data_IF_600195183330
#
_entry.id   IF_600195183330
#
_cell.length_a   1.000
_cell.length_b   1.000
_cell.length_c   1.000
_cell.angle_alpha   90.00
_cell.angle_beta   90.00
_cell.angle_gamma   90.00
#
_symmetry.space_group_name_H-M   'P 1'
#
loop_
_entity.id
_entity.type
_entity.pdbx_description
1 polymer ?
#
# COMPACT_ATOMS: atom_id res chain seq x y z
N UNK A 1 2.02 34.18 11.42
CA UNK A 1 1.71 33.46 10.19
C UNK A 1 2.42 31.79 10.94
N UNK A 2 0.75 31.30 10.60
CA UNK A 2 1.03 29.92 10.64
C UNK A 2 1.61 29.06 9.13
N UNK A 3 2.49 28.28 9.42
CA UNK A 3 3.01 27.82 7.97
C UNK A 3 2.11 26.19 8.28
N UNK A 4 1.50 26.33 7.30
CA UNK A 4 0.53 25.15 7.31
C UNK A 4 0.87 24.16 6.34
N UNK A 5 1.51 23.22 7.28
CA UNK A 5 2.65 22.10 6.82
C UNK A 5 2.20 21.13 6.17
N UNK A 6 1.83 21.53 4.96
CA UNK A 6 0.76 20.72 3.59
C UNK A 6 1.20 19.41 3.34
N UNK A 7 1.16 18.08 4.42
CA UNK A 7 1.05 16.92 4.68
C UNK A 7 1.18 16.08 2.55
N UNK A 8 2.32 15.55 2.33
CA UNK A 8 2.56 15.35 1.13
C UNK A 8 1.88 13.66 1.21
N UNK A 9 0.77 13.80 0.65
CA UNK A 9 -0.01 12.61 0.18
C UNK A 9 1.20 11.74 -1.40
N UNK A 10 1.56 10.37 -0.58
CA UNK A 10 2.24 10.21 -1.74
C UNK A 10 1.56 9.32 -2.33
N UNK A 11 0.68 8.53 -1.64
CA UNK A 11 -0.73 7.38 -2.38
C UNK A 11 -1.97 8.14 -2.29
N UNK A 12 -2.67 8.26 -3.47
CA UNK A 12 -4.11 9.02 -3.48
C UNK A 12 -4.98 8.11 -4.39
N UNK A 13 -6.10 7.94 -3.70
CA UNK A 13 -7.25 6.85 -4.29
C UNK A 13 -6.58 6.19 -4.78
N UNK A 14 -6.27 5.04 -4.77
CA UNK A 14 -5.32 3.98 -5.30
C UNK A 14 -6.54 2.95 -5.28
N UNK A 15 -6.60 2.08 -6.21
CA UNK A 15 -7.08 0.64 -6.81
C UNK A 15 -6.59 -0.18 -7.00
N UNK A 16 -6.59 -1.47 -7.20
CA UNK A 16 -6.09 -2.47 -7.45
C UNK A 16 -6.43 -3.99 -7.25
N UNK A 17 -6.36 -4.92 -8.16
CA UNK A 17 -6.68 -6.34 -7.75
C UNK A 17 -5.43 -6.78 -8.37
N UNK A 18 -4.87 -8.04 -7.12
CA UNK A 18 -3.89 -9.19 -7.96
C UNK A 18 -3.96 -10.53 -7.22
N UNK A 19 -4.60 -10.97 -8.75
CA UNK A 19 -4.17 -12.38 -8.37
C UNK A 19 -3.37 -13.58 -8.21
N UNK A 20 -3.94 -14.48 -7.72
CA UNK A 20 -2.73 -15.51 -7.35
C UNK A 20 -2.34 -16.51 -8.78
N UNK A 21 -0.56 -16.58 -8.30
CA UNK A 21 -0.66 -17.35 -9.85
C UNK A 21 -0.18 -16.37 -10.79
N UNK A 22 -0.28 -15.52 -10.72
CA UNK A 22 -0.17 -14.54 -11.65
C UNK A 22 1.10 -13.22 -11.23
N UNK A 23 1.71 -13.54 -12.22
CA UNK A 23 3.02 -12.09 -11.75
C UNK A 23 2.55 -10.80 -12.41
N UNK A 24 2.11 -9.65 -11.39
CA UNK A 24 2.10 -8.73 -11.42
C UNK A 24 3.40 -7.53 -11.20
N UNK A 25 3.81 -6.37 -12.13
CA UNK A 25 4.56 -5.37 -12.28
C UNK A 25 3.57 -4.10 -12.13
N UNK A 26 4.08 -3.39 -11.22
CA UNK A 26 4.05 -1.79 -11.01
C UNK A 26 4.81 -1.39 -11.59
N UNK A 27 4.18 -0.28 -12.38
CA UNK A 27 5.74 0.25 -13.16
C UNK A 27 5.55 1.87 -13.30
N UNK A 28 6.40 3.54 -13.54
CA UNK A 28 6.24 3.97 -13.36
C UNK A 28 7.50 5.12 -13.24
N UNK A 29 7.96 6.41 -13.10
CA UNK A 29 8.49 7.34 -13.05
C UNK A 29 9.38 7.04 -12.08
N UNK A 30 10.50 7.89 -11.18
CA UNK A 30 11.24 7.85 -10.01
C UNK A 30 10.37 8.57 -9.12
N UNK A 31 9.79 8.03 -7.82
CA UNK A 31 9.33 8.71 -6.92
C UNK A 31 7.88 8.86 -7.06
N UNK A 32 7.15 7.90 -7.97
CA UNK A 32 5.83 7.63 -8.36
C UNK A 32 5.17 7.11 -7.37
N UNK A 33 5.87 6.29 -6.03
CA UNK A 33 5.23 5.83 -4.99
C UNK A 33 5.08 3.97 -4.92
N UNK A 34 5.63 4.11 -6.31
CA UNK A 34 5.56 2.09 -6.24
C UNK A 34 6.03 1.22 -5.30
N UNK A 35 7.27 1.73 -4.52
CA UNK A 35 7.87 1.19 -3.96
C UNK A 35 7.26 1.74 -2.13
N UNK A 36 6.37 2.63 -1.98
CA UNK A 36 5.59 2.99 -1.13
C UNK A 36 4.00 2.08 -0.80
N UNK A 37 3.35 1.79 -2.29
CA UNK A 37 2.31 1.19 -2.77
C UNK A 37 2.81 -0.56 -2.01
N UNK A 38 3.93 -0.66 -2.49
CA UNK A 38 4.46 -2.24 -2.16
C UNK A 38 4.67 -2.56 -0.75
N UNK A 39 5.18 -1.47 -0.03
CA UNK A 39 5.15 -1.63 1.50
C UNK A 39 3.88 -1.48 2.22
N UNK A 40 2.76 -1.10 1.93
CA UNK A 40 1.65 -0.74 2.29
C UNK A 40 0.78 -2.35 2.08
N UNK A 41 0.72 -2.91 0.96
CA UNK A 41 0.68 -4.33 0.16
C UNK A 41 0.81 -5.37 0.87
N UNK A 42 2.78 -5.37 1.65
CA UNK A 42 3.51 -6.14 2.16
C UNK A 42 2.87 -5.91 3.57
N UNK A 43 2.31 -4.94 3.70
CA UNK A 43 2.14 -4.37 5.80
C UNK A 43 3.44 -4.17 6.23
N UNK A 44 4.46 -3.76 5.69
CA UNK A 44 5.46 -2.94 6.30
C UNK A 44 4.94 -1.52 6.78
N UNK A 45 4.08 -1.27 6.24
CA UNK A 45 3.52 0.18 6.28
C UNK A 45 2.67 0.22 7.07
N UNK A 46 1.39 0.41 7.82
CA UNK A 46 0.55 0.49 8.26
C UNK A 46 -0.53 1.96 8.87
N UNK A 47 0.76 3.03 9.10
CA UNK A 47 0.56 4.37 9.99
C UNK A 47 -0.24 5.13 8.33
N UNK A 48 -1.29 6.04 9.08
CA UNK A 48 -1.40 7.06 8.49
C UNK A 48 -2.22 6.24 6.70
N UNK A 49 -2.56 5.20 6.34
CA UNK A 49 -3.14 4.55 5.75
C UNK A 49 -4.56 4.80 5.82
N UNK A 50 -5.31 5.38 4.75
CA UNK A 50 -7.00 5.18 4.56
C UNK A 50 -7.45 4.69 3.78
N UNK A 51 -8.64 3.63 3.94
CA UNK A 51 -8.71 2.63 2.89
C UNK A 51 -9.08 1.36 2.97
N UNK A 52 -9.34 0.37 2.69
CA UNK A 52 -9.29 -1.34 2.95
C UNK A 52 -8.55 -2.15 1.87
N UNK A 53 -7.79 -2.46 2.25
CA UNK A 53 -7.22 -3.79 1.69
C UNK A 53 -7.91 -5.08 2.01
N UNK A 54 -8.00 -6.49 1.15
CA UNK A 54 -8.80 -7.12 1.70
C UNK A 54 -7.64 -9.14 0.64
N UNK A 55 -7.25 -9.59 1.34
CA UNK A 55 -7.01 -10.82 0.66
C UNK A 55 -7.72 -11.89 0.95
N UNK A 56 -8.05 -12.87 -0.27
CA UNK A 56 -9.17 -13.36 -0.34
C UNK A 56 -10.65 -13.26 0.01
N UNK A 57 -10.87 -12.04 -0.33
CA UNK A 57 -12.10 -11.64 0.37
C UNK A 57 -12.19 -11.35 1.86
N UNK A 58 -11.52 -11.50 2.26
CA UNK A 58 -11.23 -10.64 3.67
C UNK A 58 -10.86 -9.57 4.12
N UNK A 59 -11.17 -8.93 4.76
CA UNK A 59 -10.21 -7.37 4.84
C UNK A 59 -9.23 -7.92 5.89
N UNK A 60 -8.00 -7.35 5.34
CA UNK A 60 -6.70 -7.55 6.09
C UNK A 60 -6.59 -6.71 7.40
N UNK A 61 -6.36 -7.97 8.59
CA UNK A 61 -6.14 -7.22 9.94
C UNK A 61 -4.79 -6.55 9.99
N UNK A 62 -4.77 -5.29 10.55
CA UNK A 62 -3.30 -4.56 10.14
C UNK A 62 -2.23 -5.30 11.49
N UNK A 63 -2.76 -5.83 12.35
CA UNK A 63 -2.25 -5.82 13.42
C UNK A 63 -1.43 -7.77 13.26
N UNK A 64 -2.48 -8.69 12.83
CA UNK A 64 -1.81 -9.56 12.63
C UNK A 64 -1.20 -10.34 11.02
N UNK A 65 -0.80 -9.34 10.41
CA UNK A 65 -0.35 -9.98 9.05
C UNK A 65 1.24 -9.62 8.90
N UNK A 66 1.70 -10.16 9.74
CA UNK A 66 3.54 -10.11 9.33
C UNK A 66 4.05 -11.24 8.99
N UNK A 67 3.44 -12.27 8.83
CA UNK A 67 4.14 -13.42 8.16
C UNK A 67 3.29 -14.52 6.61
N UNK A 68 3.44 -13.80 5.85
CA UNK A 68 3.02 -14.34 4.45
C UNK A 68 3.51 -13.78 3.06
N UNK A 69 4.27 -12.69 2.92
CA UNK A 69 5.12 -12.04 2.12
C UNK A 69 6.59 -12.82 2.10
N UNK A 70 7.42 -13.56 1.31
CA UNK A 70 8.56 -13.32 1.09
C UNK A 70 8.73 -12.91 -0.39
N UNK A 71 9.85 -12.06 -0.38
CA UNK A 71 10.32 -11.30 -2.09
C UNK A 71 10.75 -12.22 -1.96
#
# INVERSE_FOLDING_TARGET
>A
MLTVETEKKILRNVTGHFESGKLTAIIGPSGAGKTTLLKVVSGERLTDLKGIVTINGVERDRGMFRKQVDF
#
